data_IF_778830204323
#
_entry.id   IF_778830204323
#
_cell.length_a   1.000
_cell.length_b   1.000
_cell.length_c   1.000
_cell.angle_alpha   90.00
_cell.angle_beta   90.00
_cell.angle_gamma   90.00
#
_symmetry.space_group_name_H-M   'P 1'
#
loop_
_entity.id
_entity.type
_entity.pdbx_description
1 polymer ?
#
# COMPACT_ATOMS: atom_id res chain seq x y z
N UNK A 1 -3.21 -2.43 18.12
CA UNK A 1 -3.61 -1.54 17.77
C UNK A 1 -4.19 -0.35 18.90
N UNK A 2 -4.05 0.66 18.11
CA UNK A 2 -4.69 1.78 18.62
C UNK A 2 -6.25 1.77 18.72
N UNK A 3 -6.85 2.46 19.27
CA UNK A 3 -8.14 2.69 19.43
C UNK A 3 -8.71 3.73 17.55
N UNK A 4 -7.86 4.48 16.75
CA UNK A 4 -8.01 5.13 16.17
C UNK A 4 -7.41 4.78 15.03
N UNK A 5 -5.60 4.67 15.72
CA UNK A 5 -4.93 4.54 14.64
C UNK A 5 -4.92 2.31 14.16
N UNK A 6 -5.35 2.57 12.94
CA UNK A 6 -4.66 1.06 12.56
C UNK A 6 -2.95 1.00 12.05
N UNK A 7 -3.08 -0.18 11.48
CA UNK A 7 -2.00 -0.76 10.42
C UNK A 7 -1.58 0.46 9.36
N UNK A 8 -2.48 1.51 8.82
CA UNK A 8 -2.08 2.57 8.11
C UNK A 8 -2.90 3.54 7.78
N UNK A 9 -2.64 4.29 9.68
CA UNK A 9 -2.79 5.60 9.92
C UNK A 9 -4.37 5.38 10.39
N UNK A 10 -5.09 6.97 10.76
CA UNK A 10 -6.91 7.05 11.14
C UNK A 10 -7.38 6.94 10.06
N UNK A 11 -8.25 5.18 10.01
CA UNK A 11 -9.47 5.66 8.66
C UNK A 11 -10.72 5.44 9.41
N UNK A 12 -11.58 5.55 9.15
CA UNK A 12 -13.02 5.44 9.22
C UNK A 12 -14.19 6.75 7.78
N UNK A 13 -15.37 6.51 8.18
CA UNK A 13 -16.40 6.69 7.66
C UNK A 13 -16.30 8.34 8.00
N UNK A 14 -15.89 9.52 6.80
CA UNK A 14 -15.59 10.83 6.90
C UNK A 14 -17.49 11.61 8.28
N UNK A 15 -16.91 12.41 8.89
CA UNK A 15 -17.72 13.00 9.88
C UNK A 15 -18.76 11.67 10.52
N UNK A 16 -18.75 10.74 10.31
CA UNK A 16 -18.95 9.08 11.62
C UNK A 16 -17.94 9.09 12.13
N UNK A 17 -16.79 8.09 11.73
CA UNK A 17 -15.39 7.98 12.80
C UNK A 17 -14.67 8.54 12.73
N UNK A 18 -14.08 9.12 11.48
CA UNK A 18 -12.81 10.68 11.48
C UNK A 18 -14.50 11.87 10.82
N UNK A 19 -13.82 12.68 12.20
CA UNK A 19 -14.28 13.70 12.17
C UNK A 19 -13.71 14.79 11.93
N UNK A 20 -14.14 16.32 11.52
CA UNK A 20 -13.22 17.65 11.62
C UNK A 20 -12.35 17.80 12.93
N UNK A 21 -13.35 17.53 13.85
CA UNK A 21 -12.69 17.41 15.30
C UNK A 21 -11.31 16.95 15.06
N UNK A 22 -11.61 15.90 14.70
CA UNK A 22 -10.13 14.64 14.86
C UNK A 22 -9.05 15.37 14.08
N UNK A 23 -9.22 15.61 12.83
CA UNK A 23 -8.57 15.75 12.11
C UNK A 23 -8.09 17.42 12.59
N UNK A 24 -8.38 18.31 13.49
CA UNK A 24 -7.89 19.93 14.01
C UNK A 24 -7.22 19.27 15.05
N UNK A 25 -7.53 18.61 15.84
CA UNK A 25 -6.70 18.18 16.80
C UNK A 25 -5.44 16.74 16.63
N UNK A 26 -5.56 16.33 15.08
CA UNK A 26 -4.18 15.51 14.89
C UNK A 26 -3.31 16.82 14.87
N UNK A 27 -4.05 17.96 13.74
CA UNK A 27 -2.95 19.25 13.35
C UNK A 27 -2.43 19.81 14.16
N UNK A 28 -3.28 19.94 15.61
CA UNK A 28 -2.65 20.68 17.01
C UNK A 28 -1.36 19.69 17.50
N UNK A 29 -1.63 18.21 17.56
CA UNK A 29 -0.68 17.78 18.49
C UNK A 29 0.54 17.83 17.96
N UNK A 30 0.07 17.40 16.08
CA UNK A 30 1.52 17.49 15.09
C UNK A 30 2.30 18.37 15.44
N UNK A 31 1.87 19.46 15.52
CA UNK A 31 2.10 21.09 14.88
C UNK A 31 3.03 21.68 16.17
N UNK A 32 2.38 21.28 17.36
CA UNK A 32 2.85 21.17 18.47
C UNK A 32 4.63 20.10 18.89
N UNK A 33 4.19 19.05 18.79
CA UNK A 33 5.16 17.81 18.98
C UNK A 33 6.34 18.49 18.22
N UNK A 34 6.19 18.70 17.21
CA UNK A 34 7.41 18.93 15.92
C UNK A 34 8.16 20.92 16.38
N UNK A 35 7.07 21.27 16.87
CA UNK A 35 7.08 22.64 17.44
C UNK A 35 8.06 23.18 18.41
N UNK A 36 9.06 21.89 18.74
CA UNK A 36 9.53 22.25 20.13
C UNK A 36 10.63 23.48 20.23
N UNK A 37 11.40 22.87 19.26
CA UNK A 37 12.74 23.55 19.43
C UNK A 37 12.96 24.48 18.30
N UNK A 38 12.09 24.88 17.14
CA UNK A 38 11.91 25.42 16.05
C UNK A 38 10.64 25.69 15.26
N UNK A 39 10.76 26.29 14.29
CA UNK A 39 9.11 26.63 13.87
C UNK A 39 8.95 25.24 12.68
N UNK A 40 8.17 24.52 13.22
CA UNK A 40 7.98 23.12 12.30
C UNK A 40 7.24 23.34 11.07
N UNK A 41 8.09 22.13 10.07
CA UNK A 41 7.72 22.71 8.49
C UNK A 41 6.21 21.20 8.54
N UNK A 42 5.35 21.64 8.41
CA UNK A 42 4.49 20.10 7.75
C UNK A 42 3.86 20.62 6.53
N UNK A 43 4.42 18.88 5.52
CA UNK A 43 3.82 18.62 4.26
C UNK A 43 2.43 18.05 4.51
N UNK A 44 1.36 18.67 3.50
CA UNK A 44 0.24 18.13 3.25
C UNK A 44 -0.11 17.81 1.72
N UNK A 45 -0.66 16.39 1.59
CA UNK A 45 -1.12 15.87 0.99
C UNK A 45 -2.66 15.31 0.58
N UNK A 46 -3.19 15.08 -0.82
CA UNK A 46 -4.44 14.77 -0.81
C UNK A 46 -4.72 13.69 -1.31
N UNK A 47 -6.10 13.08 -1.38
CA UNK A 47 -6.66 12.45 -2.41
C UNK A 47 -7.37 13.20 -3.05
N UNK A 48 -8.52 12.51 -3.92
CA UNK A 48 -9.59 13.14 -4.74
C UNK A 48 -10.61 13.38 -4.12
N UNK A 49 -10.77 12.59 -2.80
CA UNK A 49 -11.96 12.36 -1.95
C UNK A 49 -12.59 13.88 -1.92
N UNK A 50 -13.81 13.79 -1.71
CA UNK A 50 -14.63 15.35 -1.37
C UNK A 50 -14.56 15.63 0.03
N UNK A 51 -14.30 14.55 0.88
CA UNK A 51 -14.17 15.24 2.11
C UNK A 51 -12.47 14.97 2.62
N UNK A 52 -11.65 14.84 1.66
CA UNK A 52 -10.23 15.58 1.52
C UNK A 52 -9.48 17.01 1.81
N UNK A 53 -10.32 17.60 1.02
CA UNK A 53 -10.72 19.30 1.33
C UNK A 53 -10.79 19.36 2.65
N UNK A 54 -11.93 19.04 3.36
CA UNK A 54 -12.94 19.26 4.80
C UNK A 54 -11.31 19.12 5.39
N UNK A 55 -11.10 18.21 5.39
CA UNK A 55 -9.69 17.23 6.51
C UNK A 55 -8.89 18.17 6.40
N UNK A 56 -8.24 18.74 5.34
CA UNK A 56 -6.90 19.67 4.49
C UNK A 56 -7.33 20.75 5.40
N UNK A 57 -7.99 21.47 5.52
CA UNK A 57 -8.54 22.96 6.11
C UNK A 57 -7.99 22.90 7.83
N UNK A 58 -9.23 21.78 8.01
CA UNK A 58 -8.84 21.26 9.79
C UNK A 58 -7.59 21.36 10.54
N UNK A 59 -6.67 20.31 9.18
CA UNK A 59 -4.88 19.86 10.18
C UNK A 59 -4.58 20.85 9.16
N UNK A 60 -4.74 22.03 8.43
CA UNK A 60 -3.81 23.52 8.18
C UNK A 60 -4.40 24.19 9.80
N UNK A 61 -5.76 24.45 9.98
CA UNK A 61 -6.12 25.01 11.29
C UNK A 61 -5.30 24.40 12.39
N UNK A 62 -5.31 23.27 12.32
CA UNK A 62 -4.56 22.50 13.87
C UNK A 62 -3.49 22.82 13.82
N UNK A 63 -2.40 22.86 12.56
CA UNK A 63 -1.07 23.04 12.43
C UNK A 63 -0.38 24.50 12.83
N UNK A 64 -1.32 25.39 12.22
CA UNK A 64 -0.84 26.87 12.19
C UNK A 64 -1.34 27.55 13.54
N UNK A 65 -2.30 27.10 14.58
CA UNK A 65 -2.71 27.58 15.50
C UNK A 65 -1.75 26.63 16.82
N UNK A 66 -1.11 26.16 16.05
CA UNK A 66 0.19 25.75 16.92
C UNK A 66 1.48 26.02 17.18
N UNK A 67 1.54 26.63 15.88
CA UNK A 67 2.70 27.49 15.79
C UNK A 67 3.61 27.36 14.03
N UNK A 68 2.96 25.88 13.83
CA UNK A 68 3.91 25.23 12.50
C UNK A 68 3.15 25.59 11.22
N UNK A 69 4.23 25.72 10.13
CA UNK A 69 4.05 25.81 8.61
C UNK A 69 3.25 24.88 8.03
N UNK A 70 2.22 24.75 7.38
CA UNK A 70 1.43 23.89 6.44
C UNK A 70 1.78 24.10 5.07
N UNK A 71 2.58 23.23 4.39
CA UNK A 71 3.25 23.31 3.29
C UNK A 71 2.35 22.40 2.41
N UNK A 72 1.48 22.95 1.16
CA UNK A 72 0.25 22.49 0.63
C UNK A 72 0.79 21.67 -0.57
N UNK A 73 0.54 20.54 -0.88
CA UNK A 73 1.03 19.30 -1.95
C UNK A 73 -0.35 19.46 -3.63
N UNK A 74 -1.39 19.50 -2.61
CA UNK A 74 -2.59 19.53 -2.86
C UNK A 74 -2.50 17.93 -3.21
N UNK A 75 -3.62 18.00 -4.23
CA UNK A 75 -4.12 16.59 -4.93
C UNK A 75 -2.39 15.42 -5.14
N UNK A 76 -2.53 14.71 -4.63
CA UNK A 76 -1.09 14.21 -4.97
C UNK A 76 -1.09 12.76 -4.05
N UNK A 77 0.09 11.67 -4.85
CA UNK A 77 0.05 10.72 -4.20
C UNK A 77 0.57 10.12 -2.88
N UNK A 78 0.56 8.91 -2.20
CA UNK A 78 1.03 8.90 -0.82
C UNK A 78 2.30 8.58 -0.99
N UNK A 79 3.26 8.19 -2.24
CA UNK A 79 4.75 8.35 -2.34
C UNK A 79 5.20 9.59 -2.48
N UNK A 80 4.53 10.96 -3.01
CA UNK A 80 4.48 11.76 -3.21
C UNK A 80 5.01 12.81 -2.26
N UNK A 81 4.30 12.79 -1.12
CA UNK A 81 4.52 13.31 0.32
C UNK A 81 5.71 12.97 0.93
N UNK A 82 5.87 11.56 1.08
CA UNK A 82 7.11 10.50 1.48
C UNK A 82 7.94 11.50 0.75
N UNK A 83 8.05 11.28 -0.25
CA UNK A 83 9.55 11.84 -1.16
C UNK A 83 9.57 13.18 -1.00
N UNK A 84 8.61 14.22 -1.09
CA UNK A 84 9.23 15.81 -0.06
C UNK A 84 9.40 15.37 1.27
N UNK A 85 9.03 15.31 1.93
CA UNK A 85 9.23 14.96 3.09
C UNK A 85 10.73 14.70 3.64
N UNK A 86 11.15 13.35 2.76
CA UNK A 86 12.95 13.17 3.01
C UNK A 86 13.67 14.13 2.28
N UNK A 87 13.43 14.70 0.94
CA UNK A 87 14.06 15.59 0.12
C UNK A 87 14.10 17.26 0.89
N UNK A 88 13.30 17.87 1.12
CA UNK A 88 12.98 19.35 1.03
C UNK A 88 12.63 19.42 2.84
N UNK A 89 13.86 18.88 3.91
CA UNK A 89 13.60 19.35 5.07
C UNK A 89 12.34 19.68 5.89
N UNK A 90 11.31 19.06 5.67
CA UNK A 90 10.11 18.60 6.59
C UNK A 90 10.44 17.70 7.64
N UNK A 91 9.74 18.42 8.37
CA UNK A 91 9.68 17.68 10.33
C UNK A 91 8.61 16.83 10.16
N UNK A 92 7.59 16.82 9.10
CA UNK A 92 6.56 15.52 8.87
C UNK A 92 5.62 15.66 7.62
N UNK A 93 5.22 14.73 7.45
CA UNK A 93 4.19 14.43 6.05
C UNK A 93 3.14 13.79 6.42
N UNK A 94 1.93 14.65 6.08
CA UNK A 94 0.51 14.14 6.29
C UNK A 94 -0.14 13.45 4.87
N UNK A 95 -0.68 12.59 4.88
CA UNK A 95 -1.44 12.27 3.64
C UNK A 95 -3.21 11.85 4.20
N UNK A 96 -3.71 12.81 3.04
CA UNK A 96 -5.11 12.43 3.56
C UNK A 96 -5.80 11.68 2.77
N UNK A 97 -5.58 9.95 2.73
CA UNK A 97 -6.68 9.15 1.94
C UNK A 97 -6.89 7.71 2.70
N UNK A 98 -7.68 7.12 2.53
CA UNK A 98 -8.47 6.13 2.40
C UNK A 98 -8.23 5.08 1.71
N UNK A 99 -6.77 4.99 0.87
CA UNK A 99 -6.29 4.35 0.02
C UNK A 99 -7.80 3.67 -0.95
N UNK A 100 -7.52 2.42 -1.02
CA UNK A 100 -8.64 1.84 -1.96
C UNK A 100 -9.87 1.38 -1.32
N UNK A 101 -10.22 2.34 -0.21
CA UNK A 101 -11.51 2.37 0.32
C UNK A 101 -12.94 3.47 -0.70
N UNK A 102 -13.78 3.06 0.14
CA UNK A 102 -15.22 4.20 -1.18
C UNK A 102 -14.89 5.33 -0.53
N UNK A 103 -15.26 6.26 -1.49
CA UNK A 103 -15.49 7.89 -1.65
C UNK A 103 -16.06 8.29 -0.08
N UNK A 104 -16.84 7.45 0.51
CA UNK A 104 -17.40 8.26 1.90
C UNK A 104 -16.33 8.22 3.12
N UNK A 105 -15.55 6.90 3.13
CA UNK A 105 -14.74 6.97 4.04
C UNK A 105 -13.31 7.66 3.03
N UNK A 106 -12.55 7.99 5.04
CA UNK A 106 -10.93 8.69 4.39
C UNK A 106 -10.46 8.42 5.68
N UNK A 107 -9.24 9.05 5.82
CA UNK A 107 -8.18 8.34 6.43
C UNK A 107 -6.64 9.98 6.80
N UNK A 108 -6.01 9.49 7.49
CA UNK A 108 -5.04 10.68 7.94
C UNK A 108 -3.83 9.32 8.31
N UNK A 109 -2.52 9.72 7.38
CA UNK A 109 -1.80 8.93 7.49
C UNK A 109 -0.53 10.12 7.83
N UNK A 110 0.04 9.42 8.69
CA UNK A 110 1.37 10.70 9.40
C UNK A 110 2.68 9.79 8.81
N UNK A 111 3.92 10.69 8.71
CA UNK A 111 4.90 10.48 7.58
C UNK A 111 6.06 11.16 8.66
N UNK A 112 6.82 10.18 9.22
CA UNK A 112 7.91 10.99 10.14
C UNK A 112 9.26 11.89 9.15
N UNK A 113 10.23 12.34 9.67
CA UNK A 113 10.97 13.18 8.15
C UNK A 113 11.61 12.42 7.38
N UNK A 114 11.99 10.86 7.70
CA UNK A 114 12.54 10.13 6.86
C UNK A 114 11.17 9.22 5.46
N UNK A 115 10.15 9.98 5.52
CA UNK A 115 9.37 9.71 4.83
C UNK A 115 8.75 8.32 4.94
N UNK A 116 9.14 8.02 5.92
CA UNK A 116 8.08 6.34 6.85
C UNK A 116 6.86 6.52 7.76
N UNK A 117 6.44 6.01 8.00
CA UNK A 117 5.02 5.86 8.98
C UNK A 117 5.64 6.48 10.17
N UNK A 118 4.94 7.18 10.55
CA UNK A 118 5.42 7.47 12.75
C UNK A 118 5.57 6.67 13.28
N UNK A 119 6.26 6.94 14.14
CA UNK A 119 6.03 6.11 15.36
C UNK A 119 4.82 5.51 16.27
N UNK A 120 5.31 4.11 16.40
CA UNK A 120 3.57 4.32 17.44
C UNK A 120 3.63 4.72 18.94
N UNK A 121 4.62 5.02 19.30
CA UNK A 121 4.78 6.22 20.58
C UNK A 121 3.91 7.57 20.31
N UNK A 122 4.39 8.22 19.22
CA UNK A 122 3.68 9.35 18.39
C UNK A 122 2.03 9.21 17.89
N UNK A 123 1.82 7.64 17.87
CA UNK A 123 0.70 7.40 17.48
C UNK A 123 -0.51 7.32 18.64
N UNK A 124 -0.01 6.63 19.31
CA UNK A 124 -0.48 6.68 21.02
C UNK A 124 -0.87 7.59 21.76
N UNK A 125 -0.23 9.09 21.77
CA UNK A 125 -0.09 10.28 22.29
C UNK A 125 -1.07 10.93 21.76
N UNK A 126 -0.72 10.35 20.62
CA UNK A 126 -2.11 11.53 19.36
C UNK A 126 -3.44 10.99 20.10
N UNK A 127 -3.59 9.68 19.93
CA UNK A 127 -4.95 8.83 21.13
C UNK A 127 -5.67 9.51 22.25
N UNK A 128 -4.22 9.80 22.82
CA UNK A 128 -4.15 10.22 24.25
C UNK A 128 -5.38 11.84 24.27
N UNK A 129 -4.34 12.36 23.70
CA UNK A 129 -4.92 13.67 23.11
C UNK A 129 -6.32 13.86 22.66
N UNK A 130 -6.24 13.25 21.10
CA UNK A 130 -8.00 12.92 20.80
C UNK A 130 -9.10 12.58 22.17
N UNK A 131 -8.56 11.84 22.87
CA UNK A 131 -9.93 11.36 23.99
C UNK A 131 -9.64 12.17 25.30
N UNK A 132 -8.65 13.26 25.56
CA UNK A 132 -8.68 14.48 26.32
C UNK A 132 -7.70 13.98 27.63
N UNK A 133 -7.22 13.12 27.14
CA UNK A 133 -6.17 12.05 28.27
C UNK A 133 -5.01 13.26 28.75
N UNK A 134 -4.53 13.66 27.53
CA UNK A 134 -3.49 15.17 27.38
C UNK A 134 -4.25 16.44 27.95
N UNK A 135 -3.45 17.37 28.40
CA UNK A 135 -4.06 18.08 28.89
C UNK A 135 -3.88 19.34 27.58
N UNK A 136 -4.58 20.77 27.71
CA UNK A 136 -5.11 21.42 26.07
C UNK A 136 -3.69 22.23 25.61
N UNK A 137 -3.03 21.80 25.02
CA UNK A 137 -1.68 22.03 24.26
C UNK A 137 -2.01 24.02 23.72
N UNK A 138 -1.10 24.72 23.85
CA UNK A 138 -0.25 25.92 24.12
C UNK A 138 -0.82 26.51 22.60
N UNK A 139 -1.74 27.57 22.02
CA UNK A 139 -2.08 27.99 21.10
C UNK A 139 -0.71 29.35 21.02
N UNK A 140 -0.52 28.97 19.46
CA UNK A 140 0.40 30.22 19.11
C UNK A 140 -0.22 31.47 18.87
N UNK A 141 0.56 32.76 19.27
CA UNK A 141 0.00 33.55 19.12
C UNK A 141 1.12 34.72 18.08
N UNK A 142 0.58 35.91 17.82
CA UNK A 142 1.15 37.21 16.98
C UNK A 142 2.31 36.45 16.12
N UNK A 143 3.14 36.62 15.83
CA UNK A 143 4.02 36.31 14.70
C UNK A 143 4.59 34.61 15.11
N UNK A 144 4.03 33.90 16.00
CA UNK A 144 4.59 32.87 16.26
C UNK A 144 3.09 32.07 15.74
N UNK A 145 2.36 32.46 15.03
CA UNK A 145 1.28 31.80 14.30
C UNK A 145 1.71 31.09 13.08
N UNK A 146 1.52 30.00 12.87
CA UNK A 146 2.09 29.29 11.49
C UNK A 146 1.37 29.94 10.38
N UNK A 147 2.29 29.82 9.41
CA UNK A 147 1.54 30.31 7.71
C UNK A 147 1.19 28.90 7.10
N UNK A 148 0.45 29.43 6.44
CA UNK A 148 0.06 28.38 5.21
C UNK A 148 1.18 28.55 3.79
N UNK A 149 1.70 27.64 3.30
CA UNK A 149 2.26 27.92 2.14
C UNK A 149 1.82 27.00 1.09
N UNK A 150 1.88 26.89 -0.32
CA UNK A 150 1.10 26.39 -1.59
C UNK A 150 2.69 25.74 -1.67
N UNK A 151 2.78 24.85 -2.29
CA UNK A 151 3.85 23.80 -2.53
C UNK A 151 4.03 22.81 -3.29
N UNK A 152 2.79 23.64 -4.58
CA UNK A 152 2.60 22.65 -5.28
C UNK A 152 3.57 22.15 -6.31
N UNK A 153 5.38 22.96 -6.17
CA UNK A 153 5.84 22.45 -6.79
C UNK A 153 7.25 21.54 -6.04
N UNK A 154 6.70 21.21 -4.73
CA UNK A 154 6.97 19.44 -4.62
C UNK A 154 6.59 18.04 -5.03
N UNK A 155 5.18 18.34 -5.86
CA UNK A 155 4.81 17.35 -6.29
C UNK A 155 5.44 17.19 -8.13
N UNK A 156 5.86 18.58 -8.89
CA UNK A 156 6.67 18.84 -9.60
C UNK A 156 8.16 18.23 -9.36
N UNK A 157 8.64 18.20 -8.65
CA UNK A 157 9.72 17.57 -8.29
C UNK A 157 9.70 16.10 -7.95
N UNK A 158 8.84 15.29 -7.53
CA UNK A 158 8.91 14.33 -7.24
C UNK A 158 8.33 13.39 -8.92
N UNK A 159 7.90 14.39 -9.65
CA UNK A 159 7.34 14.25 -10.83
C UNK A 159 8.71 13.80 -11.77
N UNK A 160 9.73 14.93 -11.71
CA UNK A 160 11.14 14.62 -12.43
C UNK A 160 11.67 13.50 -11.18
N UNK A 161 11.77 13.48 -10.22
CA UNK A 161 12.43 11.92 -9.76
C UNK A 161 11.83 11.04 -10.37
N UNK A 162 10.50 10.67 -10.87
CA UNK A 162 10.02 8.99 -11.25
C UNK A 162 10.66 9.40 -12.78
N UNK A 163 10.76 10.16 -13.84
CA UNK A 163 11.26 10.18 -14.96
C UNK A 163 12.83 9.89 -14.80
N UNK A 164 13.56 10.78 -13.69
CA UNK A 164 14.46 10.55 -13.67
C UNK A 164 15.32 8.64 -13.68
N UNK A 165 14.50 8.26 -13.18
CA UNK A 165 15.18 6.93 -12.49
C UNK A 165 15.05 5.28 -13.57
N UNK A 166 14.14 5.33 -14.79
CA UNK A 166 14.51 4.57 -15.70
C UNK A 166 15.63 4.87 -16.27
N UNK A 167 16.62 3.73 -16.75
CA UNK A 167 17.90 3.97 -17.82
C UNK A 167 17.41 4.28 -19.19
N UNK A 168 16.45 4.01 -19.47
CA UNK A 168 15.71 3.83 -20.96
C UNK A 168 14.41 4.35 -20.99
N UNK A 169 14.07 5.11 -22.33
CA UNK A 169 12.46 5.85 -22.47
C UNK A 169 11.83 4.36 -22.94
N UNK A 170 10.63 4.43 -23.12
CA UNK A 170 9.31 3.81 -23.79
C UNK A 170 8.82 3.74 -24.82
N UNK A 171 9.82 4.49 -25.75
CA UNK A 171 8.88 5.05 -27.23
C UNK A 171 8.77 3.67 -27.65
N UNK A 172 7.63 3.50 -28.37
CA UNK A 172 7.01 2.94 -29.07
C UNK A 172 5.93 2.00 -28.64
N UNK A 173 5.75 2.01 -26.70
CA UNK A 173 5.14 1.24 -26.52
C UNK A 173 3.75 1.94 -26.02
N UNK A 174 3.02 0.90 -26.15
CA UNK A 174 1.16 1.62 -25.83
C UNK A 174 0.67 1.12 -24.53
N UNK A 175 0.77 1.99 -23.44
CA UNK A 175 0.49 1.70 -22.43
C UNK A 175 -0.87 1.94 -21.54
N UNK A 176 -1.72 1.15 -20.93
CA UNK A 176 -2.89 1.43 -20.58
C UNK A 176 -2.22 2.18 -19.20
N UNK A 177 -2.92 2.76 -18.06
CA UNK A 177 -3.07 3.32 -17.20
C UNK A 177 -4.64 3.87 -16.80
N UNK A 178 -4.98 3.00 -15.49
CA UNK A 178 -6.27 2.96 -14.72
C UNK A 178 -5.70 3.54 -13.37
N UNK A 179 -6.22 5.23 -13.52
CA UNK A 179 -5.76 6.17 -12.00
C UNK A 179 -6.94 6.09 -11.22
N UNK A 180 -7.96 4.89 -11.08
CA UNK A 180 -8.46 4.71 -10.00
C UNK A 180 -9.81 6.12 -9.79
N UNK A 181 -9.91 7.28 -10.62
CA UNK A 181 -10.33 8.30 -10.14
C UNK A 181 -9.62 9.20 -9.38
N UNK A 182 -8.37 8.36 -8.85
CA UNK A 182 -7.69 8.49 -7.62
C UNK A 182 -6.49 9.57 -7.82
N UNK A 183 -5.26 10.09 -6.67
CA UNK A 183 -4.31 11.09 -7.15
C UNK A 183 -3.32 10.30 -8.07
N UNK A 184 -3.08 9.16 -9.01
CA UNK A 184 -2.33 9.06 -9.79
C UNK A 184 -2.62 9.87 -11.28
N UNK A 185 -3.83 10.07 -11.29
CA UNK A 185 -4.58 11.02 -12.32
C UNK A 185 -3.87 12.16 -12.42
N UNK A 186 -3.23 13.02 -11.50
CA UNK A 186 -2.62 13.96 -12.26
C UNK A 186 -1.08 13.94 -12.46
N UNK A 187 -0.67 12.71 -12.45
CA UNK A 187 0.40 12.50 -12.13
C UNK A 187 1.59 11.58 -13.01
N UNK A 188 0.48 9.99 -13.38
CA UNK A 188 0.77 9.21 -13.85
C UNK A 188 1.22 9.56 -15.76
N UNK A 189 0.07 9.88 -15.84
CA UNK A 189 0.71 10.20 -17.77
C UNK A 189 1.60 11.13 -18.01
N UNK A 190 1.43 12.29 -17.16
CA UNK A 190 2.86 12.97 -17.06
C UNK A 190 4.28 12.20 -17.84
N UNK A 191 4.42 11.40 -16.49
CA UNK A 191 5.68 10.78 -16.40
C UNK A 191 5.81 9.50 -17.63
N UNK A 192 4.53 9.14 -17.67
CA UNK A 192 5.27 8.03 -19.09
C UNK A 192 4.97 8.66 -20.05
N UNK A 193 4.37 10.01 -20.59
CA UNK A 193 4.56 11.08 -21.67
C UNK A 193 5.68 11.51 -21.64
N UNK A 194 6.43 11.91 -20.51
CA UNK A 194 7.78 12.28 -20.68
C UNK A 194 8.49 11.17 -20.74
N UNK A 195 8.62 10.44 -20.55
CA UNK A 195 9.30 8.78 -21.18
C UNK A 195 9.07 8.49 -22.59
N UNK A 196 8.23 8.52 -23.43
CA UNK A 196 7.68 8.86 -24.82
C UNK A 196 6.97 7.54 -24.91
N UNK A 197 6.07 7.14 -23.76
CA UNK A 197 5.35 5.94 -24.08
C UNK A 197 3.80 6.39 -24.68
N UNK A 198 3.18 5.76 -25.55
CA UNK A 198 2.51 6.13 -25.92
C UNK A 198 0.79 5.88 -25.12
N UNK A 199 0.72 6.65 -24.30
CA UNK A 199 -0.18 6.62 -22.61
C UNK A 199 -1.63 6.45 -23.48
N UNK A 200 -2.52 5.63 -22.96
CA UNK A 200 -3.81 5.53 -23.06
C UNK A 200 -4.47 5.32 -21.47
N UNK A 201 -5.61 6.35 -21.08
CA UNK A 201 -5.76 6.73 -19.92
C UNK A 201 -7.17 6.27 -19.58
N UNK A 202 -7.64 5.84 -18.32
CA UNK A 202 -8.73 5.41 -17.97
C UNK A 202 -8.82 6.04 -16.73
N UNK A 203 -10.34 6.27 -16.21
CA UNK A 203 -10.74 6.22 -14.83
C UNK A 203 -9.81 7.85 -14.05
N UNK A 204 -9.26 8.79 -14.97
CA UNK A 204 -8.77 9.74 -14.93
C UNK A 204 -9.40 11.32 -14.53
N UNK A 205 -10.34 11.27 -14.24
CA UNK A 205 -11.20 12.02 -14.03
C UNK A 205 -12.29 12.23 -12.62
N UNK A 206 -11.55 12.64 -11.70
CA UNK A 206 -11.87 12.33 -10.53
C UNK A 206 -13.07 13.60 -10.35
N UNK A 207 -14.32 13.74 -9.81
CA UNK A 207 -15.40 14.07 -9.00
C UNK A 207 -15.67 14.44 -7.55
N UNK A 208 -15.11 13.72 -6.81
CA UNK A 208 -14.80 13.79 -5.35
C UNK A 208 -15.67 12.77 -4.90
N UNK A 209 -16.30 12.11 -5.80
CA UNK A 209 -17.30 10.72 -5.11
C UNK A 209 -17.02 9.36 -6.36
N UNK A 210 -16.01 9.67 -7.01
CA UNK A 210 -16.10 8.24 -8.13
C UNK A 210 -14.70 7.61 -7.85
N UNK A 211 -13.97 7.95 -6.59
CA UNK A 211 -12.73 7.05 -6.25
C UNK A 211 -12.41 6.12 -6.13
N UNK A 212 -11.58 4.71 -6.89
CA UNK A 212 -12.26 3.49 -6.86
C UNK A 212 -13.42 3.18 -7.26
N UNK A 213 -14.40 3.63 -7.70
CA UNK A 213 -15.72 3.09 -7.74
C UNK A 213 -15.48 1.97 -9.45
N UNK A 214 -15.68 1.17 -9.24
CA UNK A 214 -15.70 0.00 -10.16
C UNK A 214 -14.29 -0.13 -11.17
N UNK A 215 -12.91 0.50 -10.16
CA UNK A 215 -12.01 1.04 -11.56
C UNK A 215 -10.62 0.92 -10.13
N UNK A 216 -9.47 1.02 -10.84
CA UNK A 216 -8.33 0.87 -9.86
C UNK A 216 -7.61 -0.26 -9.80
N UNK A 217 -6.96 -0.37 -9.05
CA UNK A 217 -6.25 -1.80 -8.59
C UNK A 217 -6.84 -3.14 -7.79
N UNK A 218 -8.34 -2.81 -7.49
CA UNK A 218 -9.53 -3.78 -6.74
C UNK A 218 -10.71 -3.93 -8.00
N UNK A 219 -10.56 -3.29 -8.87
CA UNK A 219 -11.32 -3.71 -10.14
C UNK A 219 -10.26 -3.88 -11.37
N UNK A 220 -9.22 -4.96 -11.47
CA UNK A 220 -8.53 -5.04 -12.53
C UNK A 220 -9.01 -5.51 -13.79
N UNK A 221 -10.21 -6.35 -13.85
CA UNK A 221 -11.12 -6.83 -14.79
C UNK A 221 -11.50 -5.30 -15.88
N UNK A 222 -11.96 -3.74 -15.13
CA UNK A 222 -11.73 -3.29 -16.26
C UNK A 222 -10.10 -2.44 -17.42
N UNK A 223 -9.37 -2.57 -16.53
CA UNK A 223 -7.74 -2.57 -16.99
C UNK A 223 -7.47 -3.67 -18.28
N UNK A 224 -8.07 -5.19 -17.71
CA UNK A 224 -8.07 -6.10 -18.44
C UNK A 224 -8.45 -6.14 -20.08
N UNK A 225 -9.91 -5.68 -19.47
CA UNK A 225 -10.78 -5.55 -20.96
C UNK A 225 -10.12 -4.46 -21.64
N UNK A 226 -10.25 -3.52 -21.18
CA UNK A 226 -9.19 -2.45 -21.91
C UNK A 226 -7.79 -2.60 -22.93
N UNK A 227 -6.98 -2.59 -21.99
CA UNK A 227 -5.72 -3.93 -22.60
C UNK A 227 -6.09 -4.28 -24.04
N UNK A 228 -6.91 -5.61 -24.00
CA UNK A 228 -7.01 -6.82 -24.88
C UNK A 228 -7.75 -5.73 -25.97
N UNK A 229 -8.89 -4.77 -25.64
CA UNK A 229 -9.82 -4.08 -26.73
C UNK A 229 -8.94 -3.31 -27.69
N UNK A 230 -7.92 -2.74 -27.36
CA UNK A 230 -7.23 -1.55 -27.81
C UNK A 230 -5.86 -2.25 -28.16
N UNK A 231 -5.66 -3.41 -27.87
CA UNK A 231 -3.98 -4.28 -28.72
C UNK A 231 -3.45 -3.10 -27.66
N UNK A 232 -2.80 -3.13 -26.27
CA UNK A 232 -1.72 -2.44 -25.66
C UNK A 232 -1.04 -3.40 -25.49
N UNK A 233 0.33 -3.00 -25.47
CA UNK A 233 1.52 -3.97 -25.10
C UNK A 233 1.22 -3.93 -23.42
N UNK A 234 0.69 -3.17 -22.19
CA UNK A 234 1.29 -3.66 -21.13
C UNK A 234 0.11 -2.84 -20.36
N UNK A 235 -0.45 -3.11 -19.15
CA UNK A 235 -1.52 -2.02 -18.76
C UNK A 235 -0.84 -1.36 -17.22
N UNK A 236 -1.52 -0.91 -16.59
CA UNK A 236 -0.82 -0.57 -15.19
C UNK A 236 -2.39 0.10 -14.52
N UNK A 237 -2.88 -0.45 -13.10
CA UNK A 237 -3.98 -0.25 -12.11
C UNK A 237 -3.71 -0.08 -11.03
N UNK A 238 -3.37 1.61 -10.73
CA UNK A 238 -3.38 2.03 -9.18
C UNK A 238 -4.84 2.37 -8.23
N UNK A 239 -4.56 2.51 -6.81
CA UNK A 239 -5.44 2.91 -6.10
C UNK A 239 -5.52 4.24 -5.84
N UNK A 240 -6.44 4.44 -4.72
CA UNK A 240 -6.64 5.93 -4.94
C UNK A 240 -5.69 6.83 -4.29
N UNK A 241 -4.90 6.53 -3.46
CA UNK A 241 -3.49 7.53 -3.45
C UNK A 241 -2.06 7.27 -4.16
N UNK A 242 -2.37 5.76 -4.35
CA UNK A 242 -1.13 5.26 -5.93
C UNK A 242 0.03 4.48 -5.09
N UNK A 243 -0.21 4.14 -3.51
CA UNK A 243 1.10 3.48 -3.28
C UNK A 243 0.73 1.90 -3.56
N UNK A 244 -0.26 1.78 -4.33
CA UNK A 244 -0.26 0.40 -5.06
C UNK A 244 -0.10 -0.10 -6.46
N UNK A 245 0.24 -0.87 -7.00
CA UNK A 245 0.26 -0.98 -8.41
C UNK A 245 -0.42 -2.43 -9.09
N UNK A 246 -1.02 -2.49 -9.68
CA UNK A 246 -1.12 -4.13 -10.23
C UNK A 246 -0.98 -3.92 -11.69
N UNK A 247 -0.56 -5.16 -12.50
CA UNK A 247 -0.56 -4.73 -13.89
C UNK A 247 -0.77 -5.84 -14.67
N UNK A 248 -0.97 -5.74 -15.71
CA UNK A 248 -1.98 -6.48 -16.73
C UNK A 248 -1.05 -6.83 -17.91
N UNK A 249 -0.92 -7.57 -18.77
CA UNK A 249 -0.07 -7.68 -20.09
C UNK A 249 -0.89 -7.62 -20.86
N UNK A 250 0.12 -8.01 -22.44
CA UNK A 250 -0.79 -7.64 -23.57
C UNK A 250 -2.02 -8.80 -23.89
N UNK A 251 -1.98 -9.48 -23.66
CA UNK A 251 -3.58 -11.06 -23.51
C UNK A 251 -4.27 -11.11 -22.14
N UNK A 252 -4.36 -9.51 -21.07
CA UNK A 252 -5.50 -9.45 -20.27
C UNK A 252 -5.26 -10.38 -19.12
N UNK A 253 -3.62 -11.00 -18.89
CA UNK A 253 -3.69 -11.66 -17.74
C UNK A 253 -2.78 -10.91 -16.68
N UNK A 254 -3.74 -11.00 -15.70
CA UNK A 254 -3.19 -9.74 -14.38
C UNK A 254 -1.81 -10.55 -13.87
N UNK A 255 -0.97 -9.54 -13.40
CA UNK A 255 0.73 -9.69 -13.25
C UNK A 255 0.24 -9.00 -11.74
N UNK A 256 -0.35 -9.41 -10.43
CA UNK A 256 0.13 -9.00 -9.33
C UNK A 256 1.23 -8.67 -8.52
N UNK A 257 0.95 -8.17 -7.39
CA UNK A 257 2.10 -7.39 -6.71
C UNK A 257 3.50 -8.98 -6.27
N UNK A 258 2.76 -10.25 -6.72
CA UNK A 258 3.88 -11.12 -6.32
C UNK A 258 4.59 -11.57 -6.92
N UNK A 259 4.38 -11.33 -8.73
CA UNK A 259 4.87 -11.86 -9.78
C UNK A 259 5.27 -10.21 -10.40
N UNK A 260 5.23 -9.60 -9.61
CA UNK A 260 5.73 -7.85 -9.87
C UNK A 260 7.18 -8.13 -9.52
N UNK A 261 7.35 -8.42 -7.73
CA UNK A 261 8.22 -9.07 -7.04
C UNK A 261 8.62 -9.66 -7.95
N UNK A 262 8.44 -10.76 -8.26
CA UNK A 262 9.78 -12.01 -9.09
C UNK A 262 10.00 -11.52 -10.44
N UNK A 263 9.45 -10.41 -11.10
CA UNK A 263 10.14 -9.90 -12.43
C UNK A 263 10.91 -8.49 -11.64
N UNK A 264 10.40 -7.88 -11.15
CA UNK A 264 11.27 -6.99 -10.83
C UNK A 264 12.56 -7.63 -9.84
N UNK A 265 12.97 -8.94 -8.98
CA UNK A 265 13.73 -9.46 -8.29
C UNK A 265 14.98 -10.21 -9.03
N UNK A 266 14.23 -10.91 -10.26
CA UNK A 266 15.11 -11.25 -11.33
C UNK A 266 16.16 -10.10 -11.89
N UNK A 267 15.12 -9.46 -12.58
CA UNK A 267 15.71 -7.86 -12.76
C UNK A 267 16.65 -7.32 -11.94
N UNK A 268 16.54 -7.01 -11.11
CA UNK A 268 17.11 -6.58 -9.80
C UNK A 268 18.80 -7.03 -9.70
N UNK A 269 18.52 -8.60 -9.32
CA UNK A 269 19.55 -9.44 -8.76
C UNK A 269 20.69 -9.70 -10.28
N UNK A 270 19.95 -9.86 -11.58
CA UNK A 270 21.14 -9.78 -13.02
C UNK A 270 21.85 -8.30 -12.83
N UNK A 271 20.98 -7.37 -12.58
CA UNK A 271 22.15 -6.25 -12.80
C UNK A 271 23.21 -5.98 -11.32
N UNK A 272 22.81 -7.15 -10.35
CA UNK A 272 23.41 -6.90 -9.07
C UNK A 272 23.23 -6.02 -8.45
N UNK A 273 21.69 -5.33 -8.52
CA UNK A 273 21.08 -4.39 -7.93
C UNK A 273 20.18 -5.17 -6.46
N UNK A 274 19.76 -6.15 -5.98
CA UNK A 274 19.43 -6.70 -5.09
C UNK A 274 19.94 -7.19 -4.06
N UNK A 275 19.63 -6.34 -3.30
CA UNK A 275 20.99 -6.55 -2.12
C UNK A 275 20.57 -7.93 -1.25
N UNK A 276 21.94 -9.11 -0.90
CA UNK A 276 21.50 -9.84 0.16
C UNK A 276 20.72 -11.45 -1.10
N UNK A 277 20.54 -10.56 -2.12
CA UNK A 277 19.57 -11.72 -3.48
C UNK A 277 18.29 -12.02 -2.64
N UNK A 278 17.89 -10.73 -1.91
CA UNK A 278 16.48 -11.05 -0.93
C UNK A 278 15.23 -10.23 -1.33
N UNK A 279 14.04 -10.74 -1.51
CA UNK A 279 13.10 -10.48 -1.34
C UNK A 279 12.02 -10.38 -0.53
N UNK A 280 11.82 -9.15 0.49
CA UNK A 280 10.80 -9.34 1.35
C UNK A 280 9.65 -9.07 0.93
N UNK A 281 8.52 -10.67 1.53
CA UNK A 281 7.22 -10.29 1.36
C UNK A 281 6.34 -10.49 2.91
N UNK A 282 5.24 -10.79 2.83
CA UNK A 282 4.45 -11.24 3.86
C UNK A 282 4.11 -12.69 3.88
N UNK A 283 3.38 -13.10 4.99
CA UNK A 283 3.25 -14.78 4.95
C UNK A 283 1.69 -14.65 3.93
N UNK A 284 1.33 -14.06 3.42
CA UNK A 284 0.32 -14.15 2.43
C UNK A 284 0.40 -13.97 1.10
N UNK A 285 2.05 -14.17 0.86
CA UNK A 285 2.23 -14.21 -0.77
C UNK A 285 2.18 -15.63 -0.94
N UNK A 286 1.61 -15.71 -2.49
CA UNK A 286 1.40 -16.99 -3.09
C UNK A 286 2.63 -17.68 -3.05
N UNK A 287 2.39 -18.81 -2.68
CA UNK A 287 3.50 -20.25 -2.85
C UNK A 287 4.24 -20.38 -3.58
N UNK A 288 3.99 -19.83 -4.73
CA UNK A 288 4.29 -19.76 -6.08
C UNK A 288 5.45 -18.96 -6.41
N UNK A 289 5.24 -17.54 -5.60
CA UNK A 289 6.43 -16.61 -5.31
C UNK A 289 7.65 -17.53 -4.81
N UNK A 290 7.37 -17.69 -3.52
CA UNK A 290 8.33 -18.62 -2.86
C UNK A 290 9.22 -19.63 -3.64
N UNK A 291 8.72 -20.76 -4.47
CA UNK A 291 8.75 -21.60 -5.01
C UNK A 291 9.92 -21.30 -6.38
N UNK A 292 9.48 -20.12 -6.81
CA UNK A 292 10.01 -18.85 -8.12
C UNK A 292 10.95 -18.57 -7.83
N UNK A 293 11.34 -17.66 -6.76
CA UNK A 293 12.61 -17.47 -5.81
C UNK A 293 13.59 -17.98 -5.81
N UNK A 294 12.91 -19.40 -5.38
CA UNK A 294 14.28 -20.60 -4.91
C UNK A 294 14.76 -20.92 -5.87
N UNK A 295 13.86 -21.29 -6.80
CA UNK A 295 14.27 -21.93 -8.16
C UNK A 295 15.43 -21.07 -9.18
N UNK A 296 14.95 -19.32 -8.74
CA UNK A 296 16.22 -18.39 -9.35
C UNK A 296 17.27 -18.28 -8.30
N UNK A 297 17.68 -18.89 -7.32
CA UNK A 297 18.72 -19.00 -6.63
C UNK A 297 18.51 -17.27 -5.93
N UNK A 298 16.79 -16.77 -4.91
CA UNK A 298 17.33 -15.84 -4.65
C UNK A 298 16.31 -16.34 -3.08
N UNK A 299 16.08 -15.17 -2.17
CA UNK A 299 16.05 -15.56 -1.13
C UNK A 299 14.73 -14.17 -0.63
N UNK A 300 13.94 -15.16 0.40
CA UNK A 300 13.03 -14.37 0.59
C UNK A 300 12.75 -14.18 2.39
N UNK A 301 12.07 -13.51 2.64
CA UNK A 301 11.74 -12.77 4.14
C UNK A 301 10.89 -12.80 4.21
N UNK A 302 9.78 -13.28 5.14
CA UNK A 302 7.78 -13.52 5.62
C UNK A 302 7.94 -12.57 6.43
N UNK A 303 6.79 -11.69 6.78
CA UNK A 303 6.66 -10.82 7.45
C UNK A 303 5.49 -11.28 7.87
N UNK A 304 4.68 -10.60 9.19
CA UNK A 304 3.33 -10.37 9.61
C UNK A 304 2.66 -9.81 7.64
N UNK A 305 1.11 -9.78 7.87
CA UNK A 305 0.82 -8.75 7.05
C UNK A 305 1.02 -7.04 6.83
N UNK A 306 0.91 -6.69 6.12
CA UNK A 306 0.89 -5.14 6.42
C UNK A 306 2.05 -4.46 6.13
N UNK A 307 2.30 -3.14 4.85
CA UNK A 307 3.11 -2.79 4.60
C UNK A 307 4.21 -2.16 5.78
N UNK A 308 3.77 -1.78 6.94
CA UNK A 308 4.73 -1.74 7.72
C UNK A 308 5.80 -2.71 8.10
N UNK A 309 5.39 -3.68 8.36
CA UNK A 309 6.49 -5.37 8.66
C UNK A 309 6.95 -5.22 7.66
N UNK A 310 6.46 -5.24 6.16
CA UNK A 310 7.52 -5.09 5.11
C UNK A 310 9.41 -3.97 5.19
N UNK A 311 8.50 -2.97 5.38
CA UNK A 311 9.37 -1.44 5.38
C UNK A 311 10.50 -1.61 6.53
N UNK A 312 9.64 -1.84 7.57
CA UNK A 312 10.41 -2.42 8.67
C UNK A 312 11.70 -3.46 8.67
N UNK A 313 11.47 -4.28 8.23
CA UNK A 313 12.40 -5.79 7.75
C UNK A 313 13.08 -5.25 6.71
N UNK A 314 12.82 -4.71 6.06
CA UNK A 314 13.41 -3.94 4.47
C UNK A 314 14.87 -2.95 5.02
N UNK A 315 14.59 -2.18 6.12
CA UNK A 315 15.29 -1.14 6.66
C UNK A 315 16.50 -2.19 7.48
N UNK A 316 15.95 -2.56 8.37
CA UNK A 316 17.02 -3.47 9.38
C UNK A 316 17.99 -4.68 8.72
N UNK A 317 17.90 -4.88 7.42
CA UNK A 317 18.76 -5.83 7.12
C UNK A 317 19.49 -5.07 5.53
N UNK A 318 18.64 -3.67 5.36
CA UNK A 318 19.39 -3.22 4.09
C UNK A 318 18.27 -3.81 2.82
N UNK A 319 17.48 -4.15 2.92
CA UNK A 319 17.21 -5.32 1.64
C UNK A 319 16.46 -3.95 0.18
N UNK A 320 16.72 -4.16 -0.54
CA UNK A 320 16.26 -3.70 -2.10
C UNK A 320 14.70 -3.59 -2.12
N UNK A 321 14.34 -4.95 -2.39
CA UNK A 321 13.42 -4.91 -2.69
C UNK A 321 12.29 -5.71 -1.48
N UNK A 322 11.03 -5.49 -1.89
CA UNK A 322 9.72 -5.73 -0.44
C UNK A 322 8.43 -5.00 -1.26
N UNK A 323 7.57 -5.98 -0.69
CA UNK A 323 5.99 -5.67 -0.82
C UNK A 323 4.93 -7.01 -0.54
N UNK A 324 3.85 -6.44 -0.67
CA UNK A 324 2.39 -7.22 -0.84
C UNK A 324 2.09 -7.45 -2.13
N UNK A 325 1.62 -8.86 -2.21
CA UNK A 325 0.43 -9.42 -3.49
C UNK A 325 -0.36 -8.05 -3.48
N UNK A 326 -0.95 -7.14 -2.76
CA UNK A 326 -1.74 -6.25 -3.18
C UNK A 326 -1.44 -5.32 -3.95
N UNK A 327 0.23 -5.30 -4.31
CA UNK A 327 0.99 -4.48 -5.44
C UNK A 327 1.44 -3.20 -4.59
N UNK A 328 1.51 -3.12 -3.14
CA UNK A 328 2.10 -2.45 -2.44
C UNK A 328 3.59 -3.08 -2.08
N UNK A 329 4.65 -2.18 -3.44
CA UNK A 329 5.78 -2.94 -3.53
C UNK A 329 6.80 -1.23 -3.80
N UNK A 330 8.06 -1.72 -2.43
CA UNK A 330 9.02 -1.08 -2.03
C UNK A 330 10.19 -1.19 -2.96
N UNK A 331 10.75 0.06 -3.56
CA UNK A 331 11.86 0.01 -4.05
C UNK A 331 13.05 0.97 -2.97
N UNK A 332 13.81 0.32 -2.22
CA UNK A 332 14.39 0.98 -1.19
C UNK A 332 15.44 2.07 -1.50
N UNK A 333 15.66 1.63 -3.25
CA UNK A 333 16.92 2.90 -3.32
C UNK A 333 15.84 4.14 -4.10
N UNK A 334 15.06 4.18 -4.13
CA UNK A 334 14.07 5.09 -4.58
C UNK A 334 12.82 6.07 -3.74
N UNK A 335 12.48 5.13 -3.00
CA UNK A 335 11.20 5.65 -2.26
C UNK A 335 11.42 4.92 -0.41
N UNK A 336 11.00 4.98 0.26
CA UNK A 336 10.52 4.73 1.39
C UNK A 336 9.40 4.29 1.91
N UNK A 337 8.49 4.03 0.89
CA UNK A 337 7.21 3.69 0.92
C UNK A 337 6.81 2.74 -0.37
N UNK A 338 5.80 1.95 -0.35
CA UNK A 338 5.36 1.09 -1.55
C UNK A 338 4.64 2.83 -2.75
N UNK A 339 5.32 2.49 -4.22
CA UNK A 339 5.05 3.50 -4.68
C UNK A 339 4.66 2.96 -6.01
N UNK A 340 3.19 3.23 -6.34
CA UNK A 340 2.61 2.62 -7.69
C UNK A 340 3.09 2.98 -8.86
N UNK A 341 3.42 4.22 -9.05
CA UNK A 341 3.68 5.02 -9.93
C UNK A 341 5.55 4.44 -10.30
N UNK A 342 6.14 4.23 -9.15
CA UNK A 342 7.42 3.52 -9.73
C UNK A 342 7.44 2.14 -10.23
N UNK A 343 6.60 1.77 -9.50
CA UNK A 343 6.65 0.22 -9.53
C UNK A 343 6.43 -0.36 -11.07
N UNK A 344 5.02 0.45 -11.61
CA UNK A 344 5.12 0.69 -13.02
C UNK A 344 6.25 1.17 -13.57
N UNK A 345 6.89 1.87 -13.56
CA UNK A 345 8.19 2.37 -13.96
C UNK A 345 9.13 1.09 -13.82
N UNK A 346 9.15 0.64 -12.95
CA UNK A 346 10.76 -0.68 -12.68
C UNK A 346 10.14 -2.10 -13.72
N UNK A 347 9.10 -2.34 -13.47
CA UNK A 347 8.14 -3.57 -14.70
C UNK A 347 8.64 -3.00 -16.40
N UNK A 348 8.63 -1.68 -16.41
CA UNK A 348 8.87 -1.07 -18.23
C UNK A 348 10.19 -1.34 -18.27
N UNK A 349 11.04 -1.04 -17.51
CA UNK A 349 12.15 -1.01 -17.14
C UNK A 349 12.87 -2.95 -17.39
N UNK A 350 12.18 -3.54 -16.79
CA UNK A 350 12.44 -4.63 -17.03
C UNK A 350 12.17 -5.32 -18.21
N UNK A 351 10.88 -4.76 -18.77
CA UNK A 351 10.54 -5.67 -20.42
C UNK A 351 11.25 -4.62 -21.09
N UNK A 352 11.72 -3.75 -21.16
CA UNK A 352 12.47 -2.82 -22.15
C UNK A 352 13.75 -3.19 -22.16
N UNK A 353 14.77 -3.45 -21.38
CA UNK A 353 15.70 -3.95 -21.08
C UNK A 353 16.42 -5.71 -21.16
N UNK A 354 15.18 -6.26 -21.37
CA UNK A 354 15.43 -7.94 -21.44
C UNK A 354 14.85 -7.92 -22.80
N UNK A 355 14.03 -6.65 -23.72
CA UNK A 355 13.36 -7.06 -24.62
C UNK A 355 12.57 -7.97 -25.01
N UNK A 356 11.72 -8.29 -23.71
CA UNK A 356 10.94 -9.24 -23.21
C UNK A 356 9.26 -8.61 -23.09
N UNK A 357 8.21 -9.42 -23.28
CA UNK A 357 6.96 -9.02 -22.80
C UNK A 357 6.63 -9.20 -21.31
N UNK A 358 5.84 -8.42 -20.79
CA UNK A 358 5.44 -8.74 -19.59
C UNK A 358 4.78 -9.65 -19.15
N UNK A 359 3.94 -10.29 -20.16
CA UNK A 359 3.60 -12.12 -20.18
C UNK A 359 5.03 -13.32 -19.73
N UNK A 360 5.98 -12.70 -20.80
CA UNK A 360 7.21 -13.41 -20.83
C UNK A 360 7.64 -13.50 -19.87
N UNK A 361 7.98 -12.41 -18.92
CA UNK A 361 8.79 -12.56 -17.71
C UNK A 361 7.99 -13.01 -16.61
N UNK A 362 6.68 -12.71 -16.77
CA UNK A 362 6.08 -13.76 -15.59
C UNK A 362 5.35 -14.73 -15.85
N UNK A 363 5.55 -15.37 -16.54
CA UNK A 363 4.66 -16.95 -17.14
C UNK A 363 5.77 -17.65 -16.62
N UNK A 364 7.12 -18.43 -15.70
CA UNK A 364 7.55 -18.82 -15.37
C UNK A 364 7.14 -19.15 -13.91
N UNK A 365 6.48 -17.72 -13.05
CA UNK A 365 5.88 -17.60 -11.72
C UNK A 365 4.64 -18.55 -11.58
N UNK A 366 4.33 -19.84 -11.38
CA UNK A 366 3.01 -20.37 -11.46
C UNK A 366 2.29 -20.33 -10.25
N UNK A 367 1.32 -19.28 -10.18
CA UNK A 367 0.06 -19.04 -9.34
C UNK A 367 -0.76 -20.15 -8.95
N UNK A 368 -0.23 -20.70 -7.41
CA UNK A 368 -1.26 -21.89 -6.78
C UNK A 368 -2.51 -21.49 -6.53
N UNK A 369 -3.11 -22.58 -7.02
CA UNK A 369 -4.84 -22.05 -6.25
C UNK A 369 -4.83 -21.86 -4.76
N UNK A 370 -5.79 -20.47 -4.38
CA UNK A 370 -5.84 -20.16 -3.08
C UNK A 370 -7.28 -20.08 -2.35
N UNK A 371 -7.42 -20.84 -1.76
CA UNK A 371 -9.07 -20.31 -1.01
C UNK A 371 -8.66 -19.99 0.58
N UNK A 372 -8.92 -19.40 0.79
CA UNK A 372 -9.13 -18.14 2.10
C UNK A 372 -11.14 -18.31 2.38
N UNK A 373 -11.51 -18.99 3.85
CA UNK A 373 -12.08 -18.91 4.47
C UNK A 373 -12.46 -18.11 5.86
N UNK A 374 -13.28 -17.33 5.57
CA UNK A 374 -13.43 -16.74 6.88
C UNK A 374 -14.50 -17.10 7.96
N UNK A 375 -14.24 -17.46 9.10
CA UNK A 375 -15.19 -18.16 9.93
C UNK A 375 -15.16 -17.20 11.36
N UNK A 376 -16.58 -17.20 11.43
CA UNK A 376 -16.58 -16.46 12.82
C UNK A 376 -16.54 -16.91 14.13
N UNK A 377 -16.17 -16.44 15.12
CA UNK A 377 -16.18 -16.88 16.11
C UNK A 377 -16.28 -16.29 17.49
N UNK A 378 -16.49 -16.97 18.22
CA UNK A 378 -16.51 -16.07 19.59
C UNK A 378 -15.09 -15.63 20.38
N UNK A 379 -14.07 -16.38 20.39
CA UNK A 379 -12.90 -16.12 21.21
C UNK A 379 -11.92 -16.40 20.01
N UNK A 380 -11.17 -15.41 19.79
CA UNK A 380 -10.18 -15.71 18.33
C UNK A 380 -8.91 -16.61 18.98
N UNK A 381 -8.73 -16.30 20.11
CA UNK A 381 -7.21 -16.86 20.89
C UNK A 381 -8.10 -18.42 21.23
N UNK A 382 -9.12 -18.65 21.66
CA UNK A 382 -9.48 -19.94 22.55
C UNK A 382 -9.51 -20.94 20.68
N UNK A 383 -10.14 -20.22 19.53
CA UNK A 383 -10.67 -20.52 18.31
C UNK A 383 -8.97 -21.68 17.98
N UNK A 384 -7.67 -20.59 18.08
CA UNK A 384 -6.91 -21.14 17.17
C UNK A 384 -5.89 -21.89 18.01
N UNK A 385 -6.05 -21.97 19.54
CA UNK A 385 -5.50 -22.49 20.48
C UNK A 385 -6.07 -24.02 20.54
N UNK A 386 -7.14 -24.14 20.54
CA UNK A 386 -7.82 -25.56 20.59
C UNK A 386 -6.97 -26.51 19.85
N UNK A 387 -6.99 -27.56 20.71
CA UNK A 387 -5.75 -28.81 20.41
C UNK A 387 -6.46 -29.76 19.21
N UNK A 388 -7.32 -29.46 18.70
CA UNK A 388 -7.56 -30.48 17.49
C UNK A 388 -7.72 -29.43 16.45
N UNK A 389 -8.11 -28.39 16.73
CA UNK A 389 -7.49 -27.40 15.42
C UNK A 389 -6.47 -27.04 14.92
N UNK A 390 -5.43 -27.26 16.37
CA UNK A 390 -4.20 -27.59 16.25
C UNK A 390 -3.69 -28.71 15.41
N UNK A 391 -4.05 -29.63 15.83
CA UNK A 391 -3.96 -31.12 15.63
C UNK A 391 -4.35 -31.39 13.89
N UNK A 392 -5.54 -30.94 13.57
CA UNK A 392 -6.37 -31.18 12.20
C UNK A 392 -5.26 -29.89 11.22
N UNK A 393 -4.83 -28.94 11.39
CA UNK A 393 -3.75 -28.20 10.94
C UNK A 393 -2.84 -28.78 10.57
N UNK A 394 -2.06 -29.48 11.36
CA UNK A 394 -0.59 -30.02 11.27
C UNK A 394 -0.68 -31.21 10.14
N UNK A 395 -2.05 -32.35 10.35
CA UNK A 395 -2.56 -32.80 9.50
C UNK A 395 -2.37 -32.68 8.06
N UNK A 396 -3.10 -31.86 7.83
CA UNK A 396 -3.49 -30.72 6.55
C UNK A 396 -1.77 -30.49 6.09
N UNK A 397 -1.24 -29.64 6.85
CA UNK A 397 -0.31 -28.97 6.51
C UNK A 397 1.06 -30.52 6.02
N UNK A 398 0.76 -31.46 6.81
CA UNK A 398 1.93 -32.91 6.57
C UNK A 398 1.21 -33.38 4.87
N UNK A 399 -0.01 -33.35 4.74
CA UNK A 399 -0.46 -33.71 3.30
C UNK A 399 -0.58 -33.06 2.35
N UNK A 400 -0.42 -32.06 2.80
CA UNK A 400 0.13 -31.05 1.78
C UNK A 400 1.75 -30.77 1.35
N UNK A 401 2.68 -31.18 2.14
CA UNK A 401 4.01 -31.56 2.27
C UNK A 401 4.49 -30.28 1.17
N UNK A 402 5.52 -30.31 0.20
CA UNK A 402 5.95 -29.17 -0.68
C UNK A 402 5.09 -28.68 -1.61
N UNK A 403 3.97 -28.98 -1.63
CA UNK A 403 3.54 -29.28 -2.96
C UNK A 403 1.97 -27.92 -2.58
N UNK A 404 2.14 -27.28 -1.27
CA UNK A 404 1.00 -26.81 -0.82
C UNK A 404 1.14 -26.19 0.42
N UNK A 405 0.45 -25.20 1.20
CA UNK A 405 0.91 -24.82 2.52
C UNK A 405 -1.00 -24.43 3.30
N UNK A 406 -0.97 -24.78 4.92
CA UNK A 406 -2.19 -24.42 5.55
C UNK A 406 -1.62 -23.19 6.14
N UNK A 407 -2.31 -21.72 6.26
CA UNK A 407 -2.37 -20.64 7.33
C UNK A 407 -3.20 -20.66 7.87
N UNK A 408 -3.68 -20.71 9.31
CA UNK A 408 -4.85 -20.39 9.96
C UNK A 408 -4.13 -19.07 10.55
N UNK A 409 -5.05 -17.92 10.91
CA UNK A 409 -4.53 -16.61 11.71
C UNK A 409 -5.97 -15.74 11.98
N UNK A 410 -5.68 -15.29 12.63
CA UNK A 410 -6.36 -14.32 13.51
C UNK A 410 -6.72 -13.26 12.71
N UNK A 411 -7.99 -12.65 12.51
CA UNK A 411 -8.83 -11.05 11.96
C UNK A 411 -7.96 -10.23 12.97
N UNK A 412 -7.21 -9.09 12.31
CA UNK A 412 -6.70 -8.14 12.99
C UNK A 412 -8.05 -6.81 13.18
N UNK A 413 -8.91 -6.94 12.72
CA UNK A 413 -10.21 -5.54 13.65
C UNK A 413 -11.33 -6.63 13.41
N UNK A 414 -11.64 -8.02 13.06
CA UNK A 414 -13.25 -8.40 12.85
C UNK A 414 -13.04 -9.76 13.64
N UNK A 415 -13.74 -10.63 14.59
CA UNK A 415 -14.26 -11.89 15.64
C UNK A 415 -14.11 -12.86 14.53
N UNK A 416 -12.85 -12.70 13.68
CA UNK A 416 -12.85 -13.91 12.74
C UNK A 416 -11.43 -15.15 12.92
N UNK A 417 -11.28 -16.07 12.37
CA UNK A 417 -10.27 -17.11 12.10
C UNK A 417 -10.06 -17.07 10.44
N UNK A 418 -9.16 -16.85 9.69
CA UNK A 418 -8.86 -17.30 8.78
C UNK A 418 -8.20 -18.07 8.51
N UNK A 419 -9.00 -19.47 7.34
CA UNK A 419 -8.06 -19.85 6.86
C UNK A 419 -8.19 -20.02 5.75
N UNK A 420 -6.82 -20.44 5.67
CA UNK A 420 -5.77 -20.45 3.97
C UNK A 420 -5.81 -21.60 3.55
N UNK A 421 -5.52 -22.27 2.49
CA UNK A 421 -5.04 -23.00 1.67
C UNK A 421 -4.80 -22.63 0.86
N UNK A 422 -3.67 -23.12 0.18
CA UNK A 422 -2.78 -23.20 -1.03
C UNK A 422 -2.58 -24.72 -1.77
N UNK A 423 -2.79 -25.05 -2.45
CA UNK A 423 -2.63 -26.39 -3.36
C UNK A 423 -2.52 -26.36 -4.90
N UNK A 424 -2.41 -27.68 -5.35
CA UNK A 424 -2.16 -27.79 -7.15
C UNK A 424 -3.43 -27.48 -7.95
N UNK A 425 -4.53 -27.45 -6.81
CA UNK A 425 -5.53 -27.26 -7.25
C UNK A 425 -6.94 -26.60 -6.23
N UNK A 426 -7.71 -26.61 -6.97
CA UNK A 426 -9.03 -25.91 -6.33
C UNK A 426 -9.99 -27.00 -5.32
N UNK A 427 -9.62 -28.09 -5.88
CA UNK A 427 -10.44 -29.15 -5.40
C UNK A 427 -9.99 -29.65 -3.94
N UNK A 428 -8.20 -29.44 -4.16
CA UNK A 428 -7.83 -29.98 -3.16
C UNK A 428 -8.13 -29.02 -1.74
N UNK A 429 -7.75 -27.59 -2.46
CA UNK A 429 -8.17 -26.27 -1.76
C UNK A 429 -9.29 -26.25 -0.62
N UNK A 430 -10.30 -26.34 -0.94
CA UNK A 430 -12.06 -27.16 -0.33
C UNK A 430 -11.89 -28.09 0.40
N UNK A 431 -11.73 -28.91 -0.12
CA UNK A 431 -10.96 -30.59 0.57
C UNK A 431 -10.51 -29.39 2.01
N UNK A 432 -9.36 -29.03 1.75
CA UNK A 432 -8.17 -29.23 2.88
C UNK A 432 -9.02 -27.79 3.45
N UNK A 433 -9.95 -26.78 3.36
CA UNK A 433 -10.27 -26.00 4.21
C UNK A 433 -11.34 -26.35 4.92
N UNK A 434 -12.28 -27.08 4.35
CA UNK A 434 -13.66 -27.99 4.54
C UNK A 434 -13.38 -28.69 6.12
N UNK A 435 -12.46 -29.23 6.16
CA UNK A 435 -11.59 -30.30 7.21
C UNK A 435 -11.51 -29.92 8.74
N UNK A 436 -10.90 -28.36 8.07
CA UNK A 436 -10.51 -27.46 9.03
C UNK A 436 -11.95 -26.78 9.97
N UNK A 437 -12.67 -26.50 9.28
CA UNK A 437 -14.17 -25.88 9.74
C UNK A 437 -15.06 -26.73 10.32
N UNK A 438 -15.12 -28.43 9.65
CA UNK A 438 -15.82 -29.36 10.18
C UNK A 438 -15.13 -29.21 11.60
N UNK A 439 -14.09 -29.28 11.84
CA UNK A 439 -13.34 -29.64 13.22
C UNK A 439 -13.69 -28.37 14.46
N UNK A 440 -13.68 -26.94 13.76
CA UNK A 440 -14.07 -25.97 14.29
C UNK A 440 -15.85 -26.24 15.06
N UNK A 441 -16.30 -26.14 13.85
CA UNK A 441 -18.31 -26.31 13.91
C UNK A 441 -18.08 -27.74 14.80
N UNK A 442 -17.35 -28.96 15.11
CA UNK A 442 -17.63 -29.70 16.52
C UNK A 442 -17.25 -29.46 17.26
N UNK A 443 -16.37 -28.31 17.69
CA UNK A 443 -15.73 -27.71 18.71
C UNK A 443 -17.14 -26.90 19.29
N UNK A 444 -17.81 -26.94 18.41
CA UNK A 444 -18.73 -25.65 18.86
C UNK A 444 -18.11 -23.90 18.71
N UNK A 445 -16.72 -24.17 18.28
CA UNK A 445 -15.99 -22.69 18.24
C UNK A 445 -16.82 -21.63 17.23
N UNK A 446 -17.71 -21.91 16.18
CA UNK A 446 -18.15 -21.20 15.28
C UNK A 446 -19.65 -20.22 15.91
N UNK A 447 -20.21 -19.24 15.82
CA UNK A 447 -20.62 -18.23 15.69
C UNK A 447 -21.19 -17.88 14.57
N UNK A 448 -22.49 -17.61 14.71
CA UNK A 448 -23.66 -17.27 13.15
C UNK A 448 -22.99 -15.83 13.28
#
# INVERSE_FOLDING_TARGET
MGKYFGTDGFRGEANVKLTVDHAFKVGRYVGWYYGGEHKAKIVIGKDTRRSSYMFEYALVAGLTASGADAYLLHVTTTPSVSYAVRTEDFDCGIMISASHNPFYDNGIKLLNGNGQKIEAEVETRIEAYLDGLIEDLPLATKEDIGRTVDFASGRNRYIGHLISIPSRDFKGLKVGLDCANGSSSAIAKSVFDALQAKTYVINNQPDGTNINTNCGSTHIEVLQKYVVDNGLDIGFAYDGDADRCIAVDHKGNVVDGDKIMYVCGKYLKEQGRLKGDTVVTTVMSNLGLYKSLERESMKYEQTAVGDKYVAENMMENDYSLGGEQSGHIIFSRYAATGDGILTSLMVMEACVEKKATLCDLAKEMKVYPQLLRNVRVADKKTARENSKVVAIVKEVAKELGTDGRILVRESGTEPLIRVMVEAGTDEICHEKVDRVVKVMEAEGLIVD
#
